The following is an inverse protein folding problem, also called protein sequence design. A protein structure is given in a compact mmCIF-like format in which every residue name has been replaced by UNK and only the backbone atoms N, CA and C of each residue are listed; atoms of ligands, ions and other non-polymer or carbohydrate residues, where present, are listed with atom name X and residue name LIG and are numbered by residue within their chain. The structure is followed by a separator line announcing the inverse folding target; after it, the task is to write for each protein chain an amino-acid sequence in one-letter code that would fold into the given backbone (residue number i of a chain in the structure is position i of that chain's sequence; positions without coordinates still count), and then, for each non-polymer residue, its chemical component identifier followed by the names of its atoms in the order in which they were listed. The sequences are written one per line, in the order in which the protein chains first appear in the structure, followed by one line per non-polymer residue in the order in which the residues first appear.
data_IF_608213431719
#
_entry.id   IF_608213431719
#
_cell.length_a   1.000
_cell.length_b   1.000
_cell.length_c   1.000
_cell.angle_alpha   90.00
_cell.angle_beta   90.00
_cell.angle_gamma   90.00
#
_symmetry.space_group_name_H-M   'P 1'
#
loop_
_entity.id
_entity.type
_entity.pdbx_description
1 polymer ?
#
# COMPACT_ATOMS: atom_id res chain seq x y z
N UNK A 1 -9.19 20.93 6.96
CA UNK A 1 -8.33 21.49 5.81
C UNK A 1 -7.23 20.83 5.63
N UNK A 2 -6.26 20.65 6.93
CA UNK A 2 -4.78 20.00 7.17
C UNK A 2 -4.49 18.59 6.64
N UNK A 3 -5.89 17.41 7.35
CA UNK A 3 -6.05 16.41 6.87
C UNK A 3 -6.08 16.05 5.64
N UNK A 4 -6.98 17.50 5.10
CA UNK A 4 -7.25 16.38 3.47
C UNK A 4 -6.19 16.67 2.38
N UNK A 5 -5.45 17.77 2.66
CA UNK A 5 -4.16 18.15 1.82
C UNK A 5 -3.48 16.92 1.64
N UNK A 6 -3.16 16.48 3.23
CA UNK A 6 -2.42 15.20 3.00
C UNK A 6 -2.76 13.39 2.71
N UNK A 7 -4.33 13.36 3.18
CA UNK A 7 -4.90 12.24 2.22
C UNK A 7 -5.45 12.46 0.93
N UNK A 8 -5.22 14.09 0.82
CA UNK A 8 -5.14 14.18 -0.77
C UNK A 8 -3.92 13.28 -1.60
N UNK A 9 -2.62 14.12 -1.00
CA UNK A 9 -1.52 13.94 -1.67
C UNK A 9 -1.36 12.54 -1.58
N UNK A 10 -1.50 11.61 -0.48
CA UNK A 10 -1.44 9.93 -0.01
C UNK A 10 -2.20 9.61 -1.21
N UNK A 11 -3.34 10.04 -1.52
CA UNK A 11 -4.15 9.38 -2.44
C UNK A 11 -3.46 9.56 -3.97
N UNK A 12 -3.59 10.51 -4.21
CA UNK A 12 -2.32 11.07 -5.44
C UNK A 12 -1.34 10.04 -5.46
N UNK A 13 -0.74 10.14 -4.45
CA UNK A 13 1.12 9.08 -4.27
C UNK A 13 0.58 7.73 -4.45
N UNK A 14 -0.12 7.28 -3.83
CA UNK A 14 -1.11 5.89 -3.77
C UNK A 14 -1.65 5.57 -4.81
N UNK A 15 -2.27 6.22 -5.46
CA UNK A 15 -3.01 6.16 -7.02
C UNK A 15 -1.89 6.00 -7.97
N UNK A 16 -0.71 6.81 -8.05
CA UNK A 16 0.36 6.82 -8.86
C UNK A 16 1.04 5.48 -8.65
N UNK A 17 1.33 5.27 -8.14
CA UNK A 17 2.12 3.81 -7.66
C UNK A 17 0.65 2.79 -8.14
N UNK A 18 0.01 2.84 -7.20
CA UNK A 18 -0.94 1.52 -8.05
C UNK A 18 -1.46 1.44 -9.72
N UNK A 19 -1.21 2.49 -9.91
CA UNK A 19 -1.69 3.11 -11.66
C UNK A 19 -0.04 2.84 -12.66
N UNK A 20 0.49 3.09 -11.97
CA UNK A 20 2.39 2.44 -12.85
C UNK A 20 2.52 1.19 -12.19
N UNK A 21 2.54 0.33 -11.24
CA UNK A 21 2.44 -1.05 -10.44
C UNK A 21 1.07 -1.42 -10.69
N UNK A 22 0.54 -1.56 -11.29
CA UNK A 22 -0.95 -2.04 -11.83
C UNK A 22 -1.22 -3.07 -11.91
N UNK A 23 -0.25 -3.88 -12.92
CA UNK A 23 -0.01 -5.69 -13.17
C UNK A 23 0.63 -6.03 -11.70
N UNK A 24 1.89 -5.78 -11.09
CA UNK A 24 2.24 -5.91 -9.67
C UNK A 24 1.38 -5.65 -8.84
N UNK A 25 0.87 -5.30 -8.55
CA UNK A 25 -0.58 -4.64 -7.76
C UNK A 25 -2.04 -5.85 -7.81
N UNK A 26 -2.06 -5.70 -9.06
CA UNK A 26 -3.41 -7.06 -9.28
C UNK A 26 -2.62 -8.32 -8.89
N UNK A 27 -1.37 -8.66 -9.45
CA UNK A 27 -0.65 -10.31 -8.97
C UNK A 27 -0.50 -10.44 -7.33
N UNK A 28 -0.70 -9.44 -6.98
CA UNK A 28 -0.17 -8.99 -5.55
C UNK A 28 -1.83 -9.23 -4.52
N UNK A 29 -3.09 -9.08 -5.34
CA UNK A 29 -4.27 -8.85 -4.62
C UNK A 29 -4.78 -10.63 -4.82
N UNK A 30 -4.37 -10.84 -6.44
CA UNK A 30 -4.87 -12.26 -6.91
C UNK A 30 -4.47 -13.29 -5.65
N UNK A 31 -3.15 -13.09 -5.54
CA UNK A 31 -2.40 -13.87 -4.87
C UNK A 31 -2.66 -13.75 -3.71
N UNK A 32 -3.05 -12.78 -2.65
CA UNK A 32 -3.37 -12.24 -1.38
C UNK A 32 -4.65 -13.42 -1.42
N UNK A 33 -5.28 -13.44 -2.07
CA UNK A 33 -7.01 -13.89 -2.17
C UNK A 33 -7.06 -15.18 -1.87
N UNK A 34 -5.57 -15.79 -2.62
CA UNK A 34 -5.19 -17.06 -3.18
C UNK A 34 -4.56 -17.76 -1.28
N UNK A 35 -3.82 -16.76 -0.78
CA UNK A 35 -3.07 -17.16 0.80
C UNK A 35 -3.65 -17.39 1.78
N UNK A 36 -5.00 -16.52 1.55
CA UNK A 36 -6.00 -16.19 2.64
C UNK A 36 -6.88 -17.70 2.24
N UNK A 37 -7.16 -18.33 1.54
CA UNK A 37 -7.68 -19.39 1.54
C UNK A 37 -9.08 -19.56 1.52
N UNK A 38 -9.51 -18.69 0.18
CA UNK A 38 -10.98 -18.56 0.04
C UNK A 38 -10.69 -19.01 -1.40
N UNK A 39 -11.89 -20.36 -1.24
CA UNK A 39 -12.63 -20.65 -3.25
C UNK A 39 -13.14 -19.85 -3.60
N UNK A 40 -13.73 -18.61 -3.54
CA UNK A 40 -14.44 -17.68 -3.78
C UNK A 40 -13.04 -16.48 -4.87
N UNK A 41 -11.64 -16.93 -4.03
CA UNK A 41 -10.72 -16.06 -4.86
C UNK A 41 -10.57 -16.18 -6.47
N UNK A 42 -10.88 -17.41 -6.87
CA UNK A 42 -10.61 -17.74 -8.29
C UNK A 42 -11.35 -17.09 -9.16
N UNK A 43 -13.32 -16.89 -8.78
CA UNK A 43 -14.12 -15.94 -9.13
C UNK A 43 -13.29 -14.48 -9.37
N UNK A 44 -13.29 -14.26 -7.81
CA UNK A 44 -12.85 -12.56 -8.18
C UNK A 44 -12.06 -12.59 -8.79
N UNK A 45 -10.92 -12.93 -9.13
CA UNK A 45 -9.79 -13.13 -9.93
C UNK A 45 -9.46 -13.29 -11.14
N UNK A 46 -10.75 -13.85 -11.85
CA UNK A 46 -11.20 -14.42 -13.17
C UNK A 46 -11.53 -12.63 -13.49
N UNK A 47 -12.19 -11.65 -12.86
CA UNK A 47 -12.48 -10.19 -13.20
C UNK A 47 -11.34 -9.40 -12.96
N UNK A 48 -10.90 -9.76 -12.45
CA UNK A 48 -9.41 -8.62 -11.59
C UNK A 48 -7.89 -8.15 -13.20
N UNK A 49 -8.68 -7.42 -13.69
CA UNK A 49 -7.35 -7.06 -15.19
C UNK A 49 -6.73 -6.10 -14.57
N UNK A 50 -5.23 -5.56 -14.97
CA UNK A 50 -4.96 -5.10 -14.34
C UNK A 50 -5.03 -3.17 -15.22
N UNK A 51 -6.03 -3.26 -15.96
CA UNK A 51 -6.88 -2.03 -16.55
C UNK A 51 -7.54 -1.58 -15.19
N UNK A 52 -8.27 -2.71 -14.35
CA UNK A 52 -9.12 -1.80 -13.20
C UNK A 52 -8.02 -2.03 -12.05
N UNK A 53 -7.28 -2.02 -11.90
CA UNK A 53 -6.27 -1.49 -10.63
C UNK A 53 -5.64 -0.10 -11.38
N UNK A 54 -5.44 -0.29 -12.32
CA UNK A 54 -4.96 1.31 -13.12
C UNK A 54 -6.16 2.15 -13.06
N UNK A 55 -7.24 2.11 -13.02
CA UNK A 55 -8.80 2.32 -13.06
C UNK A 55 -8.67 3.02 -11.49
N UNK A 56 -8.69 2.16 -10.77
CA UNK A 56 -8.49 2.47 -9.87
C UNK A 56 -7.70 3.38 -9.11
N UNK A 57 -6.14 3.36 -9.58
CA UNK A 57 -5.29 4.47 -9.22
C UNK A 57 -5.91 5.21 -9.76
N UNK A 58 -6.14 5.82 -10.75
CA UNK A 58 -6.67 6.55 -11.34
C UNK A 58 -7.72 7.22 -10.68
N UNK A 59 -8.66 6.93 -10.12
CA UNK A 59 -9.52 7.51 -9.20
C UNK A 59 -9.28 8.18 -7.57
N UNK A 60 -8.15 7.26 -7.44
CA UNK A 60 -7.40 7.67 -6.35
C UNK A 60 -6.59 8.89 -6.44
N UNK A 61 -5.83 9.08 -8.10
CA UNK A 61 -5.17 10.40 -8.07
C UNK A 61 -6.28 11.71 -8.06
N UNK A 62 -7.18 11.59 -8.81
CA UNK A 62 -8.83 12.49 -9.33
C UNK A 62 -8.91 13.14 -7.92
N UNK A 63 -9.08 11.79 -7.03
CA UNK A 63 -10.10 12.49 -5.86
C UNK A 63 -8.56 12.71 -4.52
N UNK A 64 -7.50 12.06 -4.96
CA UNK A 64 -6.25 13.37 -4.09
C UNK A 64 -6.02 14.66 -4.28
N UNK A 65 -6.14 14.68 -6.00
CA UNK A 65 -6.19 16.23 -6.24
C UNK A 65 -7.35 17.00 -5.97
N UNK A 66 -8.87 16.34 -6.11
CA UNK A 66 -9.93 17.09 -5.68
C UNK A 66 -9.69 17.38 -4.05
N UNK A 67 -8.68 16.91 -3.25
CA UNK A 67 -8.63 16.80 -1.75
C UNK A 67 -8.10 18.35 -1.63
N UNK A 68 -6.42 18.15 -2.52
CA UNK A 68 -5.54 19.10 -2.53
C UNK A 68 -6.22 20.40 -2.99
N UNK A 69 -6.62 20.50 -4.28
CA UNK A 69 -7.35 21.78 -4.74
C UNK A 69 -8.38 22.65 -3.99
N UNK A 70 -9.35 21.75 -3.11
CA UNK A 70 -10.43 22.03 -2.37
C UNK A 70 -9.45 22.29 -0.45
N UNK A 71 -8.25 21.72 -0.35
CA UNK A 71 -7.66 21.93 0.71
C UNK A 71 -6.56 22.91 0.25
N UNK A 72 -6.49 23.74 -0.40
CA UNK A 72 -5.69 24.83 -1.13
C UNK A 72 -6.71 26.42 -0.50
N UNK A 73 -7.98 26.31 -0.96
CA UNK A 73 -8.21 27.53 -1.32
C UNK A 73 -8.82 28.11 0.15
N UNK A 74 -8.71 27.01 1.16
CA UNK A 74 -9.20 27.63 2.71
C UNK A 74 -8.04 27.86 3.74
N UNK A 75 -6.81 28.16 3.35
CA UNK A 75 -5.64 28.24 3.81
C UNK A 75 -5.57 29.02 5.38
N UNK A 76 -5.88 27.95 6.99
CA UNK A 76 -5.71 28.62 7.73
C UNK A 76 -4.35 29.12 7.92
N UNK A 77 -4.57 30.73 8.36
CA UNK A 77 -3.36 31.04 9.18
C UNK A 77 -2.47 30.17 10.21
N UNK A 78 -1.11 30.86 10.64
CA UNK A 78 -0.23 30.12 11.35
C UNK A 78 -0.71 29.72 12.68
N UNK A 79 -1.32 28.23 12.77
CA UNK A 79 -1.42 27.96 14.09
C UNK A 79 -0.70 27.44 15.46
N UNK A 80 -0.63 28.11 16.84
CA UNK A 80 0.52 28.26 17.55
C UNK A 80 0.99 26.77 18.03
N UNK A 81 2.07 26.25 17.83
CA UNK A 81 2.60 25.03 18.35
C UNK A 81 2.07 24.04 18.48
N UNK A 82 1.80 22.53 18.41
CA UNK A 82 1.37 21.41 18.56
C UNK A 82 0.98 21.12 20.00
N UNK A 83 -0.39 21.19 20.30
CA UNK A 83 -1.31 20.91 21.49
C UNK A 83 -0.27 20.41 22.16
N UNK A 84 -0.42 19.43 21.86
CA UNK A 84 0.38 18.02 23.20
C UNK A 84 1.59 17.07 22.02
N UNK A 85 2.26 16.65 22.92
CA UNK A 85 3.33 15.80 22.22
C UNK A 85 2.83 14.57 21.66
N UNK A 86 1.66 14.09 21.48
CA UNK A 86 1.53 13.12 20.77
C UNK A 86 0.68 13.07 19.59
N UNK A 87 0.74 14.05 18.94
CA UNK A 87 0.97 14.27 17.83
C UNK A 87 1.41 14.44 16.81
N UNK A 88 2.76 13.83 17.42
CA UNK A 88 4.44 13.76 16.59
C UNK A 88 4.64 11.99 16.68
N UNK A 89 4.13 11.75 18.58
CA UNK A 89 4.96 10.09 18.51
C UNK A 89 4.16 9.21 17.80
N UNK A 90 2.48 9.85 17.43
CA UNK A 90 1.61 8.32 17.01
C UNK A 90 1.89 8.29 15.56
N UNK A 91 2.36 8.83 14.82
CA UNK A 91 3.21 8.75 13.45
C UNK A 91 4.34 8.49 13.22
N UNK A 92 4.99 8.86 14.07
CA UNK A 92 6.57 8.47 14.21
C UNK A 92 6.78 6.81 14.87
N UNK A 93 5.59 6.99 15.88
CA UNK A 93 5.71 5.08 16.66
C UNK A 93 4.72 4.40 14.82
N UNK A 94 4.04 4.78 14.42
CA UNK A 94 3.04 4.00 13.66
C UNK A 94 3.86 3.43 12.56
N UNK A 95 4.90 4.38 11.84
CA UNK A 95 5.98 4.33 10.79
C UNK A 95 7.08 3.69 10.96
N UNK A 96 7.48 3.53 12.17
CA UNK A 96 8.57 2.88 12.69
C UNK A 96 8.17 1.26 13.06
N UNK A 97 6.97 1.24 13.98
CA UNK A 97 6.43 -0.32 13.68
C UNK A 97 6.35 -0.77 12.35
N UNK A 98 5.48 -0.02 11.44
CA UNK A 98 4.99 -0.38 9.57
C UNK A 98 6.75 -0.91 9.08
N UNK A 99 7.94 -0.05 9.40
CA UNK A 99 9.19 -0.32 8.85
C UNK A 99 9.72 -1.37 9.48
N UNK A 100 9.56 -1.94 10.73
CA UNK A 100 10.24 -3.01 11.11
C UNK A 100 9.36 -3.89 10.90
N UNK A 101 8.38 -4.34 10.59
CA UNK A 101 7.32 -4.80 10.04
C UNK A 101 7.86 -5.12 8.69
N UNK A 102 7.62 -4.43 7.39
CA UNK A 102 8.31 -4.20 6.21
C UNK A 102 9.74 -5.50 6.07
N UNK A 103 11.23 -4.91 7.34
CA UNK A 103 12.17 -5.55 7.22
C UNK A 103 11.67 -6.76 7.54
N UNK A 104 11.15 -7.10 8.72
CA UNK A 104 10.81 -8.27 8.82
C UNK A 104 10.10 -9.53 8.31
N UNK A 105 9.06 -8.86 6.90
CA UNK A 105 8.98 -9.54 5.89
C UNK A 105 10.43 -9.44 4.91
N UNK A 106 11.22 -8.46 5.08
CA UNK A 106 12.54 -9.11 3.88
C UNK A 106 13.60 -9.61 4.56
N UNK A 107 13.52 -9.64 6.35
CA UNK A 107 14.91 -10.53 6.76
C UNK A 107 14.03 -12.33 6.46
N UNK A 108 12.98 -12.34 6.13
CA UNK A 108 12.04 -13.58 6.43
C UNK A 108 11.61 -13.80 5.27
N UNK A 109 12.56 -13.54 3.87
CA UNK A 109 11.63 -13.26 2.66
C UNK A 109 12.10 -14.86 2.32
N UNK A 110 13.46 -15.41 2.55
CA UNK A 110 12.49 -16.53 1.56
C UNK A 110 11.86 -17.74 2.62
N UNK A 111 11.24 -18.05 3.75
CA UNK A 111 10.83 -18.27 4.15
C UNK A 111 9.09 -18.22 4.27
N UNK A 112 8.89 -16.52 3.82
CA UNK A 112 7.49 -16.40 3.67
C UNK A 112 7.36 -16.12 1.77
N UNK A 113 8.42 -16.94 0.87
CA UNK A 113 8.10 -16.97 -0.31
C UNK A 113 7.87 -18.36 -0.59
N UNK A 114 8.68 -19.20 0.13
CA UNK A 114 8.45 -21.02 0.55
C UNK A 114 6.93 -20.97 0.61
N UNK A 115 6.20 -20.43 1.99
CA UNK A 115 5.08 -20.66 2.26
C UNK A 115 3.77 -19.95 1.43
N UNK A 116 3.98 -19.10 0.57
CA UNK A 116 3.36 -18.38 -0.54
C UNK A 116 3.33 -19.67 -1.13
N UNK A 117 4.62 -19.56 -2.19
CA UNK A 117 4.46 -20.49 -3.31
C UNK A 117 3.71 -21.68 -2.97
N UNK A 118 4.29 -22.42 -1.62
CA UNK A 118 3.14 -23.64 -1.75
C UNK A 118 1.87 -23.43 -1.24
N UNK A 119 1.31 -22.57 -0.84
CA UNK A 119 -0.38 -21.70 -0.59
C UNK A 119 -0.64 -21.51 -2.42
N UNK A 120 0.07 -21.07 -3.15
CA UNK A 120 0.22 -20.98 -4.48
C UNK A 120 -0.41 -22.14 -5.06
N UNK A 121 0.27 -22.97 -5.19
CA UNK A 121 0.53 -24.48 -5.47
C UNK A 121 -0.76 -25.43 -4.90
N UNK A 122 -1.19 -24.91 -3.76
CA UNK A 122 -2.51 -25.95 -3.39
C UNK A 122 -3.92 -25.08 -4.25
N UNK A 123 -3.36 -24.11 -3.77
CA UNK A 123 -5.17 -23.18 -3.61
C UNK A 123 -4.87 -22.49 -5.38
N UNK A 124 -4.10 -22.60 -6.22
CA UNK A 124 -4.18 -21.87 -7.41
C UNK A 124 -3.56 -23.04 -8.16
N UNK A 125 -3.42 -24.52 -8.31
CA UNK A 125 -2.59 -25.34 -9.24
C UNK A 125 -3.01 -25.13 -10.46
N UNK A 126 -4.33 -24.62 -10.98
CA UNK A 126 -4.62 -24.20 -12.44
C UNK A 126 -3.62 -23.82 -13.04
N UNK A 127 -3.08 -22.44 -12.06
CA UNK A 127 -2.70 -21.19 -12.85
C UNK A 127 -0.82 -21.08 -12.40
N UNK A 128 -0.76 -21.82 -11.90
CA UNK A 128 0.49 -21.57 -10.82
C UNK A 128 1.61 -23.02 -10.90
N UNK A 129 1.80 -23.85 -12.21
CA UNK A 129 2.75 -24.52 -12.06
C UNK A 129 3.60 -24.45 -12.24
N UNK A 130 4.99 -25.59 -11.57
CA UNK A 130 6.38 -25.77 -11.32
C UNK A 130 7.28 -23.86 -11.18
N UNK A 131 8.38 -23.89 -11.56
CA UNK A 131 8.90 -22.78 -11.26
C UNK A 131 7.86 -21.02 -11.22
N UNK A 132 7.18 -21.52 -11.88
CA UNK A 132 6.01 -20.00 -11.93
C UNK A 132 5.54 -19.56 -10.78
N UNK A 133 5.18 -20.68 -9.66
CA UNK A 133 4.74 -20.29 -8.04
C UNK A 133 5.91 -19.92 -7.75
N UNK A 134 7.19 -20.08 -7.66
CA UNK A 134 8.24 -19.38 -6.77
C UNK A 134 8.27 -18.39 -7.20
N UNK A 135 8.67 -18.10 -8.59
CA UNK A 135 9.21 -16.83 -9.37
C UNK A 135 7.62 -15.69 -8.94
N UNK A 136 6.71 -15.93 -8.26
CA UNK A 136 5.26 -15.28 -8.72
C UNK A 136 5.33 -15.12 -6.97
N UNK A 137 5.21 -16.24 -6.21
CA UNK A 137 5.91 -15.74 -4.80
C UNK A 137 6.84 -14.85 -4.35
N UNK A 138 7.67 -15.12 -5.22
CA UNK A 138 9.02 -14.05 -4.83
C UNK A 138 8.77 -12.86 -4.93
N UNK A 139 8.20 -12.18 -6.04
CA UNK A 139 7.29 -11.00 -6.70
C UNK A 139 6.34 -10.61 -5.28
N UNK A 140 5.10 -11.27 -5.21
CA UNK A 140 4.38 -10.81 -4.40
C UNK A 140 5.10 -10.61 -2.87
N UNK A 141 5.71 -11.28 -2.37
CA UNK A 141 6.32 -10.82 -1.21
C UNK A 141 7.27 -9.58 -1.27
N UNK A 142 8.09 -9.66 -2.26
CA UNK A 142 8.89 -8.08 -2.26
C UNK A 142 7.98 -7.14 -2.56
N UNK A 143 6.81 -7.01 -3.79
CA UNK A 143 6.10 -6.06 -3.66
C UNK A 143 5.24 -5.50 -2.55
N UNK A 144 4.78 -6.49 -1.33
CA UNK A 144 4.22 -6.55 -0.30
C UNK A 144 4.79 -5.45 0.63
N UNK A 145 6.52 -6.35 0.99
CA UNK A 145 7.64 -5.41 1.42
C UNK A 145 7.33 -3.94 0.76
N UNK A 146 7.51 -3.91 -0.48
CA UNK A 146 7.59 -2.32 -0.95
C UNK A 146 6.52 -1.24 -0.77
N UNK A 147 5.26 -2.25 -0.72
CA UNK A 147 3.98 -1.41 0.06
C UNK A 147 4.17 -0.87 1.24
N UNK A 148 4.55 -1.92 2.24
CA UNK A 148 4.35 -1.68 3.71
C UNK A 148 5.66 -0.90 4.16
N UNK A 149 6.59 0.09 3.33
CA UNK A 149 7.67 1.02 3.11
C UNK A 149 7.34 1.89 2.67
N UNK A 150 6.08 2.30 1.12
CA UNK A 150 5.63 2.87 1.06
C UNK A 150 4.80 3.42 2.28
N UNK A 151 3.72 3.01 2.83
CA UNK A 151 2.95 3.63 3.87
C UNK A 151 3.58 4.07 4.78
N UNK A 152 4.84 3.38 5.54
CA UNK A 152 5.49 3.53 6.54
C UNK A 152 6.09 5.69 6.08
N UNK A 153 6.85 5.28 4.67
CA UNK A 153 7.55 6.81 4.47
C UNK A 153 6.16 7.40 4.59
N UNK A 154 4.48 7.93 3.73
CA UNK A 154 4.03 8.49 3.88
C UNK A 154 3.39 8.86 4.80
N UNK A 155 3.37 7.77 6.21
CA UNK A 155 2.93 8.65 7.66
C UNK A 155 4.20 8.99 8.12
N UNK A 156 5.17 8.51 7.78
CA UNK A 156 6.23 9.72 8.66
C UNK A 156 6.20 11.01 8.27
N UNK A 157 6.46 11.02 6.74
CA UNK A 157 6.10 12.71 6.03
C UNK A 157 4.61 13.16 6.61
N UNK A 158 3.41 12.74 6.64
CA UNK A 158 2.72 13.14 7.35
C UNK A 158 2.88 14.05 8.60
N UNK A 159 3.51 13.17 9.72
CA UNK A 159 4.09 13.14 11.06
C UNK A 159 4.91 14.42 10.85
N UNK A 160 5.77 14.33 10.29
CA UNK A 160 7.12 15.75 9.98
C UNK A 160 6.57 16.35 9.28
N UNK A 161 5.35 16.89 8.45
CA UNK A 161 4.49 17.96 8.03
C UNK A 161 3.97 18.55 8.62
N UNK A 162 3.28 17.74 10.10
CA UNK A 162 2.20 18.07 10.79
C UNK A 162 2.86 18.71 11.91
N UNK A 163 4.57 18.60 12.43
CA UNK A 163 5.28 18.82 12.99
C UNK A 163 6.09 20.27 12.90
N UNK A 164 6.56 20.30 11.75
CA UNK A 164 7.25 21.63 11.01
C UNK A 164 5.94 22.87 10.66
N UNK A 165 4.86 22.55 10.40
CA UNK A 165 3.79 23.55 10.14
C UNK A 165 2.89 23.50 11.38
N UNK A 166 3.53 23.36 12.78
CA UNK A 166 2.77 23.78 14.13
C UNK A 166 3.55 24.76 15.31
#
# INVERSE_FOLDING_TARGET
MRIELLIGGFAILIGILASILSRQTTELIVAGNYVIGSHRGSVANATQRPWMTRLIGIVFVIVGAVLVVYGVDDAPGPRPAPAEQWELILPLVSSGVLGAFGLGVLASRRRLTVLAAERLKVNGAEIYEGDQAERSARMIVLTFAIWIFVVSALISAAGVIFYLRA
#
